data_IF_173962457642
#
_entry.id   IF_173962457642
#
_cell.length_a   1.000
_cell.length_b   1.000
_cell.length_c   1.000
_cell.angle_alpha   90.00
_cell.angle_beta   90.00
_cell.angle_gamma   90.00
#
_symmetry.space_group_name_H-M   'P 1'
#
loop_
_entity.id
_entity.type
_entity.pdbx_description
1 polymer ?
#
# COMPACT_ATOMS: atom_id res chain seq x y z
N UNK A 1 -19.65 20.32 31.31
CA UNK A 1 -18.32 20.09 30.85
C UNK A 1 -17.93 18.65 30.69
N UNK A 2 -17.98 17.82 31.26
CA UNK A 2 -17.48 16.62 31.30
C UNK A 2 -17.91 15.57 29.83
N UNK A 3 -19.42 16.35 29.61
CA UNK A 3 -20.05 15.27 28.84
C UNK A 3 -19.30 15.35 27.11
N UNK A 4 -19.34 17.37 27.22
CA UNK A 4 -19.21 17.77 26.04
C UNK A 4 -17.52 17.28 25.29
N UNK A 5 -16.66 17.52 26.54
CA UNK A 5 -15.31 16.89 26.27
C UNK A 5 -15.24 15.50 25.97
N UNK A 6 -15.90 14.09 26.39
CA UNK A 6 -15.99 13.14 26.18
C UNK A 6 -16.55 13.31 24.32
N UNK A 7 -17.09 13.34 24.33
CA UNK A 7 -18.24 13.74 23.12
C UNK A 7 -17.22 13.81 21.73
N UNK A 8 -16.58 15.14 21.94
CA UNK A 8 -15.24 15.76 21.59
C UNK A 8 -14.17 14.60 21.03
N UNK A 9 -13.64 14.08 22.37
CA UNK A 9 -12.73 12.73 21.78
C UNK A 9 -13.22 11.67 21.61
N UNK A 10 -14.31 11.45 21.69
CA UNK A 10 -15.00 10.40 20.47
C UNK A 10 -14.77 10.46 18.95
N UNK A 11 -15.62 11.78 18.83
CA UNK A 11 -15.44 12.31 17.05
C UNK A 11 -14.21 12.41 16.91
N UNK A 12 -13.07 13.16 17.68
CA UNK A 12 -11.36 13.14 17.55
C UNK A 12 -10.92 11.67 16.39
N UNK A 13 -11.01 10.89 17.73
CA UNK A 13 -11.18 9.35 17.93
C UNK A 13 -11.16 9.05 16.08
N UNK A 14 -12.85 8.87 15.79
CA UNK A 14 -13.35 8.34 14.76
C UNK A 14 -12.88 9.24 13.48
N UNK A 15 -12.74 10.38 13.74
CA UNK A 15 -11.66 10.83 12.43
C UNK A 15 -10.23 10.31 12.12
N UNK A 16 -9.37 10.39 13.44
CA UNK A 16 -8.12 9.74 13.28
C UNK A 16 -8.15 7.98 12.66
N UNK A 17 -9.18 6.97 13.13
CA UNK A 17 -9.34 6.01 12.95
C UNK A 17 -9.63 5.93 11.56
N UNK A 18 -10.43 6.45 10.79
CA UNK A 18 -10.81 6.51 9.65
C UNK A 18 -9.80 7.21 8.31
N UNK A 19 -8.92 7.94 8.96
CA UNK A 19 -7.77 8.48 8.29
C UNK A 19 -6.55 7.79 8.04
N UNK A 20 -6.29 6.80 9.00
CA UNK A 20 -5.72 5.66 9.22
C UNK A 20 -5.99 4.23 8.27
N UNK A 21 -7.42 4.24 8.15
CA UNK A 21 -7.73 2.95 8.25
C UNK A 21 -7.82 3.57 6.20
N UNK A 22 -8.15 5.26 5.53
CA UNK A 22 -7.57 5.48 4.13
C UNK A 22 -6.41 5.20 3.72
N UNK A 23 -5.39 5.63 4.61
CA UNK A 23 -3.94 5.67 4.40
C UNK A 23 -3.14 3.99 4.13
N UNK A 24 -4.23 3.06 5.09
CA UNK A 24 -3.41 1.74 4.93
C UNK A 24 -4.20 1.11 4.02
N UNK A 25 -5.68 1.79 3.15
CA UNK A 25 -5.93 1.32 1.97
C UNK A 25 -4.82 1.93 0.43
N UNK A 26 -4.68 2.83 1.08
CA UNK A 26 -4.05 3.60 -0.29
C UNK A 26 -2.45 2.58 -0.25
N UNK A 27 -2.11 2.33 0.60
CA UNK A 27 -0.48 1.82 0.55
C UNK A 27 -0.72 0.21 0.41
N UNK A 28 -2.04 -0.50 0.88
CA UNK A 28 -2.48 -1.76 0.26
C UNK A 28 -2.20 -1.71 -1.24
N UNK A 29 -3.13 -0.97 -1.63
CA UNK A 29 -3.66 -0.52 -3.19
C UNK A 29 -2.07 0.06 -3.47
N UNK A 30 -1.46 0.63 -3.38
CA UNK A 30 0.11 0.99 -4.46
C UNK A 30 0.93 -0.32 -4.88
N UNK A 31 0.80 -0.85 -2.92
CA UNK A 31 1.65 -2.59 -3.40
C UNK A 31 0.77 -3.39 -4.43
N UNK A 32 -0.16 -3.74 -4.31
CA UNK A 32 -0.81 -4.81 -5.10
C UNK A 32 -0.77 -4.45 -6.58
N UNK A 33 -0.90 -2.95 -7.11
CA UNK A 33 -0.11 -2.47 -8.43
C UNK A 33 1.05 -2.56 -8.63
N UNK A 34 2.05 -2.32 -7.76
CA UNK A 34 3.23 -2.24 -7.67
C UNK A 34 3.31 -4.11 -8.41
N UNK A 35 2.79 -5.08 -7.74
CA UNK A 35 3.23 -6.54 -7.69
C UNK A 35 2.32 -6.74 -9.14
N UNK A 36 1.28 -6.36 -9.59
CA UNK A 36 0.45 -6.92 -10.81
C UNK A 36 1.54 -6.02 -12.22
N UNK A 37 2.00 -4.84 -11.60
CA UNK A 37 2.61 -4.03 -13.02
C UNK A 37 4.33 -4.76 -13.17
N UNK A 38 4.74 -5.41 -11.91
CA UNK A 38 6.19 -6.49 -11.80
C UNK A 38 5.29 -7.67 -12.83
N UNK A 39 4.34 -8.35 -12.68
CA UNK A 39 4.07 -9.93 -13.18
C UNK A 39 3.76 -9.31 -14.75
N UNK A 40 3.41 -8.34 -15.08
CA UNK A 40 3.04 -7.58 -16.68
C UNK A 40 4.65 -7.65 -17.12
N UNK A 41 5.43 -6.81 -16.26
CA UNK A 41 6.67 -6.58 -17.14
C UNK A 41 7.35 -7.69 -17.20
N UNK A 42 7.50 -8.84 -16.39
CA UNK A 42 8.46 -9.97 -15.95
C UNK A 42 7.34 -10.79 -17.56
N UNK A 43 6.19 -11.06 -17.50
CA UNK A 43 5.81 -11.78 -19.15
C UNK A 43 5.94 -10.92 -20.47
N UNK A 44 6.97 -9.68 -20.23
CA UNK A 44 7.57 -8.92 -21.44
C UNK A 44 8.86 -9.08 -21.24
N UNK A 45 9.53 -10.13 -20.73
CA UNK A 45 10.83 -10.26 -20.87
C UNK A 45 11.21 -9.18 -20.36
N UNK A 46 11.20 -8.21 -19.61
CA UNK A 46 11.70 -7.12 -18.71
C UNK A 46 12.84 -7.49 -17.69
N UNK A 47 13.98 -7.23 -17.73
CA UNK A 47 15.09 -7.56 -16.90
C UNK A 47 14.72 -7.55 -15.21
N UNK A 48 15.10 -8.32 -14.48
CA UNK A 48 14.76 -8.46 -13.44
C UNK A 48 15.19 -6.93 -12.38
N UNK A 49 15.72 -6.35 -12.73
CA UNK A 49 17.04 -5.00 -11.67
C UNK A 49 15.67 -4.11 -12.64
N UNK A 50 15.31 -3.28 -14.11
CA UNK A 50 14.32 -2.68 -14.78
C UNK A 50 13.32 -2.49 -13.37
N UNK A 51 12.79 -3.86 -13.52
CA UNK A 51 11.61 -4.26 -13.18
C UNK A 51 11.15 -3.21 -11.62
N UNK A 52 12.35 -4.05 -10.56
CA UNK A 52 12.99 -3.59 -8.89
C UNK A 52 12.41 -1.67 -9.35
N UNK A 53 13.10 -1.38 -10.49
CA UNK A 53 13.32 0.41 -10.25
C UNK A 53 11.96 0.94 -10.20
N UNK A 54 11.65 0.43 -11.58
CA UNK A 54 9.83 1.23 -12.22
C UNK A 54 8.53 0.45 -11.06
N UNK A 55 8.99 -0.64 -10.20
CA UNK A 55 8.12 -0.92 -9.64
C UNK A 55 8.26 -1.05 -7.98
N UNK A 56 9.30 -0.06 -7.46
CA UNK A 56 9.66 -0.19 -5.95
C UNK A 56 9.42 -1.80 -5.16
N UNK A 57 9.57 -2.64 -6.07
CA UNK A 57 9.72 -4.09 -5.30
C UNK A 57 11.39 -4.55 -5.27
N UNK A 58 11.57 -5.13 -4.14
CA UNK A 58 12.57 -5.63 -4.33
C UNK A 58 13.41 -6.31 -5.49
N UNK A 59 14.25 -7.08 -6.07
CA UNK A 59 14.96 -8.09 -6.60
C UNK A 59 13.78 -9.38 -6.36
N UNK A 60 14.14 -9.80 -5.15
CA UNK A 60 13.46 -10.88 -4.10
C UNK A 60 12.24 -11.03 -4.63
N UNK A 61 11.59 -10.19 -4.04
CA UNK A 61 9.79 -9.89 -4.39
C UNK A 61 9.59 -10.66 -5.60
N UNK A 62 10.03 -9.51 -6.40
CA UNK A 62 10.03 -10.15 -8.22
C UNK A 62 10.46 -11.42 -8.60
N UNK A 63 11.42 -11.86 -8.07
CA UNK A 63 11.55 -13.32 -8.31
C UNK A 63 10.82 -14.45 -7.48
N UNK A 64 10.07 -14.16 -6.68
CA UNK A 64 9.14 -14.47 -5.96
C UNK A 64 7.91 -14.75 -7.00
N UNK A 65 7.43 -13.88 -7.95
CA UNK A 65 6.50 -13.71 -8.58
C UNK A 65 6.77 -14.54 -10.08
N UNK A 66 7.90 -14.82 -10.15
CA UNK A 66 8.38 -15.90 -11.09
C UNK A 66 7.60 -17.47 -11.09
N UNK A 67 7.56 -18.04 -10.04
CA UNK A 67 7.02 -18.91 -9.55
C UNK A 67 5.63 -19.41 -10.13
#
# INVERSE_FOLDING_TARGET
>A
MLRTSIKKIGEQRAKESKLEGIQEGIQKGIRVKAIDTAKILLKKKMPVNEIAEITELTVEEIRKLEK
#
